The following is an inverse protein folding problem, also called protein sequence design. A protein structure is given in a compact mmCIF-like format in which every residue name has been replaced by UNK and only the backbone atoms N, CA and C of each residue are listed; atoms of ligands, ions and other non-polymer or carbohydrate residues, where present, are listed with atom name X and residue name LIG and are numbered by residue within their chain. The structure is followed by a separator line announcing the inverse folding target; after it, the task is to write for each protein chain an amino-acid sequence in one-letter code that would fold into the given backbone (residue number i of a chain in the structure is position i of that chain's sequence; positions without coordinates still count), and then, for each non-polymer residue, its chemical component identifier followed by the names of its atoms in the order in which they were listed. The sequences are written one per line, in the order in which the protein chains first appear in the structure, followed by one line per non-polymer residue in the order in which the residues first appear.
data_IF_153388423060
#
_entry.id   IF_153388423060
#
_cell.length_a   1.000
_cell.length_b   1.000
_cell.length_c   1.000
_cell.angle_alpha   90.00
_cell.angle_beta   90.00
_cell.angle_gamma   90.00
#
_symmetry.space_group_name_H-M   'P 1'
#
loop_
_entity.id
_entity.type
_entity.pdbx_description
1 polymer ?
#
# COMPACT_ATOMS: atom_id res chain seq x y z
N UNK A 1 6.17 -8.85 -1.71
CA UNK A 1 7.03 -7.25 -1.43
C UNK A 1 5.32 -6.22 -1.90
N UNK A 2 4.83 -5.38 -1.38
CA UNK A 2 4.24 -4.06 -1.19
C UNK A 2 4.75 -2.99 -1.57
N UNK A 3 4.37 -2.08 -2.80
CA UNK A 3 4.47 -0.50 -3.02
C UNK A 3 4.03 0.29 -2.71
N UNK A 4 4.04 0.89 -2.62
CA UNK A 4 2.93 2.57 -2.38
C UNK A 4 3.86 3.91 -3.27
N UNK A 5 3.23 4.08 -4.36
CA UNK A 5 3.35 5.23 -5.04
C UNK A 5 2.47 6.79 -4.77
N UNK A 6 3.26 7.48 -4.03
CA UNK A 6 2.41 8.76 -3.87
C UNK A 6 3.18 9.61 -4.63
N UNK A 7 2.36 10.61 -5.74
CA UNK A 7 2.16 11.60 -6.35
C UNK A 7 2.06 12.90 -6.47
N UNK A 8 2.31 14.03 -5.69
CA UNK A 8 1.81 15.42 -5.26
C UNK A 8 2.28 16.71 -6.25
N UNK A 9 1.92 16.69 -7.50
CA UNK A 9 2.56 17.51 -7.63
C UNK A 9 2.10 19.24 -7.50
N UNK A 10 3.07 20.06 -7.39
CA UNK A 10 2.33 21.40 -6.53
C UNK A 10 1.06 21.74 -7.44
N UNK A 11 0.34 22.04 -6.53
CA UNK A 11 -1.02 22.57 -6.70
C UNK A 11 -1.59 21.90 -7.87
N UNK A 12 -1.61 20.55 -7.68
CA UNK A 12 -2.19 19.69 -8.46
C UNK A 12 -2.72 18.65 -6.81
N UNK A 13 -4.21 17.88 -6.98
CA UNK A 13 -4.41 17.10 -5.99
C UNK A 13 -3.61 15.56 -5.95
N UNK A 14 -3.28 15.48 -5.06
CA UNK A 14 -2.34 14.36 -4.58
C UNK A 14 -3.02 12.79 -5.22
N UNK A 15 -2.27 12.18 -5.28
CA UNK A 15 -3.00 10.96 -5.93
C UNK A 15 -1.82 9.98 -5.25
N UNK A 16 -2.74 8.82 -5.10
CA UNK A 16 -1.65 7.49 -4.41
C UNK A 16 -1.83 6.15 -4.79
N UNK A 17 -1.19 4.99 -5.00
CA UNK A 17 -1.57 3.86 -5.45
C UNK A 17 -0.94 2.85 -4.47
N UNK A 18 -1.39 2.12 -4.35
CA UNK A 18 -0.82 0.97 -3.53
C UNK A 18 -1.26 -0.53 -4.04
N UNK A 19 -0.20 -1.34 -4.75
CA UNK A 19 0.31 -2.27 -4.78
C UNK A 19 0.41 -3.58 -4.03
N UNK A 20 -0.01 -4.64 -4.10
CA UNK A 20 0.61 -5.80 -3.39
C UNK A 20 0.61 -6.96 -4.18
N UNK A 21 1.85 -7.54 -4.04
CA UNK A 21 1.79 -9.04 -4.30
C UNK A 21 0.69 -10.02 -4.37
N UNK A 22 -0.02 -9.95 -2.86
CA UNK A 22 -1.15 -10.53 -2.64
C UNK A 22 -2.48 -10.38 -3.46
N UNK A 23 -2.18 -9.69 -4.63
CA UNK A 23 -3.80 -9.43 -5.20
C UNK A 23 -4.10 -8.07 -5.17
N UNK A 24 -3.90 -7.21 -3.97
CA UNK A 24 -4.10 -5.99 -3.52
C UNK A 24 -3.50 -4.76 -4.60
N UNK A 25 -4.86 -3.86 -5.19
CA UNK A 25 -4.18 -2.92 -6.04
C UNK A 25 -5.41 -1.51 -5.73
N UNK A 26 -5.15 -0.93 -5.00
CA UNK A 26 -6.51 0.39 -4.77
C UNK A 26 -5.18 1.83 -5.04
N UNK A 27 -6.29 2.42 -5.48
CA UNK A 27 -5.78 4.18 -5.64
C UNK A 27 -6.94 4.83 -5.02
N UNK A 28 -6.07 5.98 -5.05
CA UNK A 28 -6.52 7.10 -4.30
C UNK A 28 -6.19 8.79 -4.32
N UNK A 29 -7.14 9.42 -5.22
CA UNK A 29 -7.14 10.82 -5.18
C UNK A 29 -7.53 11.96 -4.37
N UNK A 30 -6.95 12.69 -3.77
CA UNK A 30 -6.91 13.82 -3.09
C UNK A 30 -6.36 13.49 -1.56
N UNK A 31 -6.13 14.89 -1.22
CA UNK A 31 -5.38 14.60 0.37
C UNK A 31 -6.10 13.76 1.02
N UNK A 32 -7.22 13.75 1.43
CA UNK A 32 -8.41 12.76 2.62
C UNK A 32 -7.79 11.45 2.12
N UNK A 33 -8.16 11.07 0.94
CA UNK A 33 -7.89 10.01 0.31
C UNK A 33 -6.86 9.00 0.38
N UNK A 34 -5.79 9.90 0.06
CA UNK A 34 -4.48 9.61 0.11
C UNK A 34 -3.98 9.25 1.18
N UNK A 35 -4.21 10.36 2.31
CA UNK A 35 -3.75 9.70 3.82
C UNK A 35 -4.42 8.41 4.30
N UNK A 36 -5.72 8.30 4.06
CA UNK A 36 -6.28 7.11 4.43
C UNK A 36 -5.83 6.00 3.54
N UNK A 37 -5.36 5.87 2.26
CA UNK A 37 -5.28 4.80 1.66
C UNK A 37 -3.44 4.27 2.34
N UNK A 38 -2.75 5.46 2.77
CA UNK A 38 -1.32 5.04 3.40
C UNK A 38 -2.07 4.35 4.54
N UNK A 39 -3.02 4.87 5.88
CA UNK A 39 -3.16 3.74 6.64
C UNK A 39 -3.17 2.82 6.44
N UNK A 40 -4.04 2.44 5.56
CA UNK A 40 -4.89 1.23 5.19
C UNK A 40 -3.65 0.38 4.69
N UNK A 41 -2.78 0.62 3.52
CA UNK A 41 -1.44 0.35 3.27
C UNK A 41 -0.63 -0.47 4.35
N UNK A 42 -0.49 0.51 5.77
CA UNK A 42 0.17 0.01 6.89
C UNK A 42 -0.55 -1.11 7.35
N UNK A 43 -1.88 -0.99 7.83
CA UNK A 43 -2.58 -2.19 8.15
C UNK A 43 -2.58 -3.40 7.46
N UNK A 44 -2.53 -2.52 6.18
CA UNK A 44 -2.21 -4.32 5.12
C UNK A 44 -1.15 -4.58 5.32
N UNK A 45 0.19 -4.24 4.97
CA UNK A 45 1.39 -4.56 5.78
C UNK A 45 1.51 -5.78 6.23
N UNK A 46 0.90 -5.54 7.66
CA UNK A 46 0.80 -6.33 8.80
C UNK A 46 -0.08 -7.49 8.81
N UNK A 47 -1.14 -7.22 8.28
CA UNK A 47 -2.04 -8.73 7.51
C UNK A 47 -1.77 -9.00 6.60
N UNK A 48 -0.93 -8.63 5.44
CA UNK A 48 -0.51 -9.34 4.61
C UNK A 48 -0.48 -10.63 4.08
N UNK A 49 -1.26 -11.49 3.79
CA UNK A 49 -0.79 -13.33 3.98
C UNK A 49 0.11 -13.33 3.05
N UNK A 50 0.76 -12.75 2.07
CA UNK A 50 2.20 -13.10 1.58
C UNK A 50 3.51 -12.47 2.78
N UNK A 51 3.24 -11.42 3.26
CA UNK A 51 4.29 -10.98 4.56
C UNK A 51 4.37 -12.13 5.59
N UNK A 52 2.99 -12.71 6.31
CA UNK A 52 2.76 -13.22 7.26
C UNK A 52 3.42 -14.87 6.61
N UNK A 53 2.98 -14.81 5.75
CA UNK A 53 4.29 -16.63 5.17
C UNK A 53 5.40 -16.37 4.43
N UNK A 54 5.78 -14.74 3.94
CA UNK A 54 7.62 -14.84 4.43
C UNK A 54 8.29 -15.19 5.96
N UNK A 55 7.26 -14.39 6.63
CA UNK A 55 8.21 -14.98 8.10
C UNK A 55 8.22 -16.09 8.58
N UNK A 56 7.48 -16.90 7.96
CA UNK A 56 6.88 -18.79 8.44
C UNK A 56 7.97 -19.27 7.15
N UNK A 57 8.75 -18.84 6.40
CA UNK A 57 9.18 -19.52 5.18
C UNK A 57 10.55 -19.12 4.98
N UNK A 58 11.13 -19.06 6.52
CA UNK A 58 12.90 -19.67 6.71
C UNK A 58 13.09 -20.82 7.25
N UNK A 59 12.15 -21.64 7.05
CA UNK A 59 13.01 -23.54 7.38
C UNK A 59 12.73 -24.02 5.56
N UNK A 60 14.14 -23.88 5.19
CA UNK A 60 14.05 -24.77 3.98
C UNK A 60 15.86 -24.68 3.65
#
# INVERSE_FOLDING_TARGET
MAWLHVCAPRGSTPTATSKCMCGRDKSAVGRHRVLALIKDHEAHRDLCPLRTTQEGRNAA
#
